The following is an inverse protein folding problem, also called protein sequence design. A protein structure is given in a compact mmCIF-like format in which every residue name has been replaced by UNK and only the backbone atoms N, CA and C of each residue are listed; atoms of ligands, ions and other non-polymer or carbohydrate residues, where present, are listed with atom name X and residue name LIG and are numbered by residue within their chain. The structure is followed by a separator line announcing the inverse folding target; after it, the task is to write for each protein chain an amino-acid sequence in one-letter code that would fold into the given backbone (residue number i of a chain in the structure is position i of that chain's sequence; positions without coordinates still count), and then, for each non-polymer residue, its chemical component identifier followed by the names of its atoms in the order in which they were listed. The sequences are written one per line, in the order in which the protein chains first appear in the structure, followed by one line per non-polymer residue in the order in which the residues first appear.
data_IF_598332408005
#
_entry.id   IF_598332408005
#
_cell.length_a   1.000
_cell.length_b   1.000
_cell.length_c   1.000
_cell.angle_alpha   90.00
_cell.angle_beta   90.00
_cell.angle_gamma   90.00
#
_symmetry.space_group_name_H-M   'P 1'
#
loop_
_entity.id
_entity.type
_entity.pdbx_description
1 polymer ?
#
# COMPACT_ATOMS: atom_id res chain seq x y z
N UNK A 1 -18.68 1.49 59.23
CA UNK A 1 -19.09 1.27 58.38
C UNK A 1 -18.75 2.06 56.93
N UNK A 2 -18.58 3.55 57.26
CA UNK A 2 -18.29 4.66 56.37
C UNK A 2 -16.83 4.72 55.67
N UNK A 3 -15.67 3.98 56.41
CA UNK A 3 -14.39 3.22 55.87
C UNK A 3 -14.28 2.44 54.57
N UNK A 4 -15.26 1.63 55.11
CA UNK A 4 -15.34 1.06 54.05
C UNK A 4 -15.94 1.33 52.63
N UNK A 5 -16.80 2.13 52.68
CA UNK A 5 -17.31 2.43 52.00
C UNK A 5 -16.30 3.53 50.64
N UNK A 6 -15.85 3.96 51.52
CA UNK A 6 -14.62 5.29 50.92
C UNK A 6 -13.75 4.63 50.00
N UNK A 7 -12.85 3.19 50.83
CA UNK A 7 -11.65 2.35 50.22
C UNK A 7 -12.50 1.85 48.79
N UNK A 8 -13.80 1.08 48.86
CA UNK A 8 -14.63 0.80 47.49
C UNK A 8 -14.80 1.75 46.33
N UNK A 9 -15.25 3.08 46.94
CA UNK A 9 -15.11 3.76 46.20
C UNK A 9 -13.45 4.51 45.45
N UNK A 10 -12.93 4.29 46.36
CA UNK A 10 -11.68 4.82 46.04
C UNK A 10 -11.21 3.64 44.79
N UNK A 11 -11.26 2.30 45.08
CA UNK A 11 -11.14 1.10 44.35
C UNK A 11 -11.36 1.37 43.18
N UNK A 12 -12.90 1.44 42.93
CA UNK A 12 -14.00 1.36 41.32
C UNK A 12 -13.23 2.87 40.81
N UNK A 13 -12.72 3.80 41.44
CA UNK A 13 -11.91 5.02 41.00
C UNK A 13 -10.58 4.89 39.74
N UNK A 14 -9.90 3.85 40.58
CA UNK A 14 -8.66 3.15 40.26
C UNK A 14 -9.19 2.37 38.82
N UNK A 15 -10.59 1.59 39.41
CA UNK A 15 -10.74 0.53 38.01
C UNK A 15 -10.84 1.34 36.84
N UNK A 16 -11.55 2.27 36.65
CA UNK A 16 -12.42 3.12 35.88
C UNK A 16 -10.92 3.79 35.34
N UNK A 17 -10.03 4.58 35.86
CA UNK A 17 -9.40 5.02 35.01
C UNK A 17 -8.30 4.32 34.74
N UNK A 18 -7.98 2.85 35.12
CA UNK A 18 -7.24 1.90 34.19
C UNK A 18 -7.75 1.57 33.54
N UNK A 19 -9.55 1.51 33.21
CA UNK A 19 -9.96 1.34 31.75
C UNK A 19 -9.93 2.14 30.99
N UNK A 20 -10.02 3.48 31.04
CA UNK A 20 -9.67 4.45 30.52
C UNK A 20 -7.99 4.63 29.70
N UNK A 21 -7.00 4.44 30.82
CA UNK A 21 -5.88 4.20 30.30
C UNK A 21 -5.37 3.44 29.39
N UNK A 22 -6.05 2.29 29.26
CA UNK A 22 -5.99 1.51 28.19
C UNK A 22 -6.92 1.37 27.36
N UNK A 23 -7.98 1.93 27.05
CA UNK A 23 -8.37 2.37 25.59
C UNK A 23 -7.68 3.25 24.89
N UNK A 24 -7.35 4.43 25.60
CA UNK A 24 -6.21 5.43 25.49
C UNK A 24 -5.01 4.20 24.31
N UNK A 25 -4.61 3.65 25.27
CA UNK A 25 -3.32 2.56 24.56
C UNK A 25 -3.82 1.87 23.71
N UNK A 26 -5.32 1.42 23.41
CA UNK A 26 -5.39 0.30 22.49
C UNK A 26 -5.56 1.31 21.07
N UNK A 27 -6.02 2.38 21.15
CA UNK A 27 -6.55 3.76 20.22
C UNK A 27 -5.20 4.16 19.65
N UNK A 28 -3.74 4.10 20.64
CA UNK A 28 -2.63 4.77 19.93
C UNK A 28 -1.86 3.49 19.19
N UNK A 29 -2.11 2.29 20.16
CA UNK A 29 -1.47 0.97 18.95
C UNK A 29 -2.35 0.80 17.78
N UNK A 30 -3.72 1.15 17.84
CA UNK A 30 -4.32 1.33 15.96
C UNK A 30 -3.81 2.35 15.26
N UNK A 31 -3.46 3.35 16.08
CA UNK A 31 -3.43 4.44 14.73
C UNK A 31 -1.60 4.46 14.39
N UNK A 32 -0.90 3.53 15.22
CA UNK A 32 0.58 3.47 14.83
C UNK A 32 0.51 1.97 14.22
N UNK A 33 -0.57 1.20 14.01
CA UNK A 33 -0.41 -0.25 13.62
C UNK A 33 -0.69 0.56 12.07
N UNK A 34 -2.02 1.07 11.24
CA UNK A 34 -2.39 1.88 10.36
C UNK A 34 -1.56 2.69 9.68
N UNK A 35 -1.05 3.48 10.54
CA UNK A 35 0.82 4.25 10.09
C UNK A 35 1.69 3.22 9.61
N UNK A 36 2.07 2.10 10.00
CA UNK A 36 3.24 1.55 9.55
C UNK A 36 2.66 0.36 8.59
N UNK A 37 1.25 0.20 8.29
CA UNK A 37 0.84 -0.66 6.89
C UNK A 37 0.79 0.40 6.30
N UNK A 38 0.93 2.01 6.26
CA UNK A 38 0.75 2.56 4.88
C UNK A 38 2.97 2.83 4.14
N UNK A 39 3.71 1.92 5.33
CA UNK A 39 4.86 1.95 4.48
C UNK A 39 5.12 0.18 4.25
N UNK A 40 5.08 0.06 4.97
CA UNK A 40 4.93 -1.79 4.78
C UNK A 40 3.42 -2.64 4.46
N UNK A 41 3.26 -2.82 3.23
CA UNK A 41 2.15 -3.23 2.64
C UNK A 41 1.56 -4.57 3.90
N UNK A 42 0.96 -5.07 4.26
CA UNK A 42 0.11 -6.46 4.46
C UNK A 42 0.57 -7.35 3.27
N UNK A 43 0.58 -7.25 2.09
CA UNK A 43 1.59 -8.23 1.21
C UNK A 43 2.63 -8.13 1.25
N UNK A 44 3.70 -7.49 1.50
CA UNK A 44 4.85 -7.77 2.22
C UNK A 44 5.19 -8.46 3.39
N UNK A 45 4.54 -8.20 4.78
CA UNK A 45 4.20 -9.05 5.50
C UNK A 45 4.21 -10.23 5.51
N UNK A 46 2.83 -10.67 4.61
CA UNK A 46 3.03 -12.57 4.05
C UNK A 46 3.48 -12.36 2.93
N UNK A 47 4.43 -12.15 2.59
CA UNK A 47 5.90 -12.53 1.95
C UNK A 47 6.56 -12.98 2.63
N UNK A 48 7.25 -12.59 3.81
CA UNK A 48 7.98 -12.66 4.75
C UNK A 48 7.45 -13.35 5.47
N UNK A 49 6.68 -14.32 5.31
CA UNK A 49 6.15 -15.74 6.16
C UNK A 49 5.97 -15.25 7.23
N UNK A 50 5.66 -14.23 7.80
CA UNK A 50 5.07 -13.42 9.17
C UNK A 50 3.48 -13.16 8.81
N UNK A 51 3.04 -13.63 10.18
CA UNK A 51 1.51 -12.64 10.61
C UNK A 51 1.38 -11.63 11.22
N UNK A 52 2.32 -10.66 11.39
CA UNK A 52 1.81 -9.21 11.54
C UNK A 52 3.20 -8.61 11.92
N UNK A 53 3.36 -7.43 11.99
CA UNK A 53 4.61 -6.09 12.40
C UNK A 53 5.55 -6.19 13.22
N UNK A 54 5.19 -7.12 14.29
CA UNK A 54 5.41 -7.08 15.29
C UNK A 54 6.67 -8.34 15.34
N UNK A 55 6.37 -9.29 14.44
CA UNK A 55 7.71 -10.00 14.19
C UNK A 55 8.32 -10.08 12.79
N UNK A 56 8.72 -8.69 12.73
CA UNK A 56 9.44 -8.68 11.61
C UNK A 56 10.94 -8.16 12.52
N UNK A 57 12.15 -8.75 12.13
CA UNK A 57 13.39 -8.04 12.69
C UNK A 57 13.85 -7.07 11.15
N UNK A 58 15.13 -6.84 11.83
CA UNK A 58 16.30 -5.93 10.83
C UNK A 58 16.74 -7.70 10.19
N UNK A 59 16.97 -7.54 8.67
CA UNK A 59 17.58 -8.48 8.14
C UNK A 59 16.72 -9.59 7.90
N UNK A 60 15.56 -9.65 8.08
CA UNK A 60 14.07 -10.49 7.45
C UNK A 60 14.42 -10.22 6.04
N UNK A 61 14.47 -11.42 5.61
CA UNK A 61 14.47 -11.36 4.10
C UNK A 61 13.52 -12.45 3.45
N UNK A 62 13.01 -12.17 1.72
CA UNK A 62 12.59 -13.51 1.46
C UNK A 62 13.14 -13.43 0.14
N UNK A 63 13.64 -14.28 -0.42
CA UNK A 63 14.19 -14.83 -2.20
C UNK A 63 13.44 -15.32 -2.82
N UNK A 64 12.64 -14.94 -3.34
CA UNK A 64 11.78 -15.67 -4.64
C UNK A 64 11.94 -15.29 -6.17
N UNK A 65 11.23 -15.92 -6.90
CA UNK A 65 11.23 -15.80 -8.51
C UNK A 65 10.09 -14.90 -8.44
N UNK A 66 9.23 -13.71 -9.30
CA UNK A 66 8.61 -12.80 -9.31
C UNK A 66 8.74 -12.53 -10.82
N UNK A 67 7.35 -12.30 -11.26
CA UNK A 67 7.26 -10.97 -12.47
C UNK A 67 6.95 -10.04 -12.23
N UNK A 68 8.02 -9.13 -12.41
CA UNK A 68 7.77 -7.87 -12.07
C UNK A 68 7.31 -7.15 -13.67
N UNK A 69 6.08 -5.99 -13.09
CA UNK A 69 5.49 -5.40 -14.11
C UNK A 69 5.86 -3.99 -13.89
N UNK A 70 6.28 -2.85 -14.72
CA UNK A 70 6.89 -2.32 -14.56
C UNK A 70 5.73 -1.31 -15.51
N UNK A 71 4.83 -0.28 -14.78
CA UNK A 71 3.99 0.53 -15.38
C UNK A 71 4.63 2.00 -15.67
N UNK A 72 4.51 2.57 -16.39
CA UNK A 72 4.90 4.01 -16.67
C UNK A 72 3.69 4.84 -17.38
N UNK A 73 3.81 5.81 -16.68
CA UNK A 73 3.05 7.07 -17.70
C UNK A 73 3.76 7.92 -18.02
N UNK A 74 3.18 7.95 -19.59
CA UNK A 74 3.78 8.87 -20.29
C UNK A 74 3.16 10.45 -20.30
N UNK A 75 4.42 11.51 -20.14
CA UNK A 75 3.71 12.58 -20.09
C UNK A 75 4.71 13.96 -21.46
N UNK A 76 3.56 14.68 -22.03
CA UNK A 76 4.15 15.29 -22.90
C UNK A 76 4.70 16.35 -22.29
N UNK A 77 6.01 17.17 -22.75
CA UNK A 77 6.72 18.02 -22.07
C UNK A 77 6.23 19.41 -22.02
N UNK A 78 4.91 19.33 -22.91
CA UNK A 78 4.39 20.69 -22.99
C UNK A 78 3.43 21.04 -21.92
N UNK A 79 2.86 19.85 -21.09
CA UNK A 79 1.50 19.90 -20.32
C UNK A 79 2.22 20.97 -19.20
N UNK A 80 1.47 21.54 -18.56
CA UNK A 80 0.98 22.57 -18.02
C UNK A 80 0.79 21.71 -16.20
N UNK A 81 1.66 22.15 -15.08
CA UNK A 81 1.83 21.70 -14.47
C UNK A 81 0.67 21.03 -13.23
N UNK A 82 -0.10 21.43 -13.38
CA UNK A 82 -1.77 21.50 -12.77
C UNK A 82 -2.17 19.95 -13.39
N UNK A 83 -2.02 20.23 -15.12
CA UNK A 83 -2.50 18.75 -15.48
C UNK A 83 -1.70 17.81 -15.04
N UNK A 84 -0.33 17.65 -15.50
CA UNK A 84 0.42 17.28 -15.03
C UNK A 84 0.24 16.29 -13.66
N UNK A 85 0.19 17.07 -12.87
CA UNK A 85 -0.25 16.40 -11.22
C UNK A 85 -1.58 15.78 -11.26
N UNK A 86 -2.56 16.34 -11.76
CA UNK A 86 -3.65 15.75 -11.91
C UNK A 86 -4.09 14.30 -12.99
N UNK A 87 -2.99 14.51 -13.84
CA UNK A 87 -2.64 12.87 -14.53
C UNK A 87 -2.10 12.25 -13.61
N UNK A 88 -0.80 12.35 -13.16
CA UNK A 88 0.30 11.68 -11.80
C UNK A 88 -0.82 11.42 -11.09
N UNK A 89 -1.67 12.27 -10.31
CA UNK A 89 -2.62 11.22 -9.56
C UNK A 89 -3.71 10.75 -9.75
N UNK A 90 -4.53 10.84 -10.78
CA UNK A 90 -5.02 9.83 -11.43
C UNK A 90 -4.71 8.27 -12.06
N UNK A 91 -3.09 8.32 -12.43
CA UNK A 91 -2.61 7.11 -12.99
C UNK A 91 -2.35 5.98 -11.09
N UNK A 92 -1.89 7.20 -10.63
CA UNK A 92 -1.65 6.29 -9.26
C UNK A 92 -2.75 5.88 -8.27
N UNK A 93 -3.60 6.75 -8.58
CA UNK A 93 -5.03 5.93 -7.93
C UNK A 93 -5.77 4.97 -8.50
N UNK A 94 -5.31 4.80 -9.74
CA UNK A 94 -5.95 3.90 -10.96
C UNK A 94 -5.48 2.71 -10.67
N UNK A 95 -3.69 2.76 -10.38
CA UNK A 95 -2.58 1.64 -10.58
C UNK A 95 -2.73 1.09 -9.42
N UNK A 96 -2.91 1.77 -8.32
CA UNK A 96 -2.65 1.70 -6.83
C UNK A 96 -4.04 0.86 -5.99
N UNK A 97 -5.22 1.24 -6.52
CA UNK A 97 -6.41 0.76 -6.42
C UNK A 97 -6.21 -0.65 -7.01
N UNK A 98 -5.80 -0.85 -8.04
CA UNK A 98 -6.16 -2.29 -8.63
C UNK A 98 -5.21 -3.07 -7.95
N UNK A 99 -4.19 -2.92 -7.71
CA UNK A 99 -2.66 -3.22 -6.87
C UNK A 99 -3.27 -4.05 -5.33
N UNK A 100 -3.99 -3.09 -4.68
CA UNK A 100 -4.55 -3.12 -3.29
C UNK A 100 -5.91 -4.54 -3.40
N UNK A 101 -6.82 -4.28 -4.77
CA UNK A 101 -7.53 -4.98 -5.08
C UNK A 101 -7.39 -6.79 -5.01
N UNK A 102 -6.31 -6.98 -5.68
CA UNK A 102 -5.50 -7.98 -6.50
C UNK A 102 -4.62 -8.49 -5.97
N UNK A 103 -4.15 -7.72 -3.92
CA UNK A 103 -3.21 -8.41 -3.59
C UNK A 103 -1.92 -8.27 -4.13
N UNK A 104 -1.76 -7.60 -5.13
CA UNK A 104 -0.92 -7.00 -5.86
C UNK A 104 0.48 -5.96 -4.88
N UNK A 105 1.82 -6.61 -4.96
CA UNK A 105 2.92 -5.43 -4.30
C UNK A 105 2.98 -4.32 -5.20
N UNK A 106 2.69 -3.29 -5.14
CA UNK A 106 2.65 -1.91 -5.82
C UNK A 106 3.83 -1.19 -4.82
N UNK A 107 5.01 -0.93 -5.73
CA UNK A 107 6.23 0.35 -5.73
C UNK A 107 6.68 1.87 -6.19
N UNK A 108 6.76 2.63 -5.71
CA UNK A 108 6.72 3.72 -6.45
C UNK A 108 8.34 3.58 -7.12
N UNK A 109 8.51 3.46 -8.21
CA UNK A 109 10.10 3.17 -8.99
C UNK A 109 11.11 4.51 -9.22
N UNK A 110 10.03 5.32 -9.34
CA UNK A 110 10.65 7.27 -9.86
C UNK A 110 10.51 8.07 -9.35
N UNK A 111 11.74 8.62 -9.06
CA UNK A 111 11.64 9.59 -8.03
C UNK A 111 10.92 11.02 -9.25
N UNK A 112 10.20 11.24 -10.27
CA UNK A 112 9.68 11.69 -10.65
C UNK A 112 8.12 11.36 -10.68
N UNK A 113 8.20 9.84 -9.93
CA UNK A 113 6.65 9.82 -9.76
C UNK A 113 5.68 9.69 -10.98
N UNK A 114 6.22 9.23 -11.91
CA UNK A 114 6.36 8.76 -13.35
C UNK A 114 5.66 6.95 -13.36
N UNK A 115 6.20 6.26 -12.57
CA UNK A 115 6.37 4.75 -12.72
C UNK A 115 6.28 4.11 -11.58
N UNK A 116 5.15 3.51 -12.17
CA UNK A 116 5.11 1.96 -10.67
C UNK A 116 5.78 0.76 -10.84
N UNK A 117 6.22 0.11 -10.28
CA UNK A 117 6.24 -1.35 -10.40
C UNK A 117 5.60 -2.48 -9.78
N UNK A 118 5.13 -3.54 -9.94
CA UNK A 118 4.08 -4.40 -9.52
C UNK A 118 4.76 -5.79 -9.42
N UNK A 119 4.70 -6.36 -8.43
CA UNK A 119 4.81 -7.68 -8.55
C UNK A 119 4.60 -8.47 -8.11
N UNK A 120 4.24 -9.61 -9.11
CA UNK A 120 3.19 -10.72 -9.39
C UNK A 120 3.85 -11.83 -8.92
N UNK A 121 3.41 -12.56 -7.46
CA UNK A 121 3.16 -13.69 -7.19
C UNK A 121 3.32 -14.72 -8.01
N UNK A 122 2.27 -15.19 -8.93
CA UNK A 122 2.08 -16.01 -9.22
C UNK A 122 2.73 -15.91 -11.03
N UNK A 123 3.78 -15.40 -11.16
CA UNK A 123 4.21 -15.77 -12.81
C UNK A 123 3.74 -14.59 -13.67
N UNK A 124 4.68 -15.10 -14.98
CA UNK A 124 4.78 -13.98 -15.67
C UNK A 124 3.08 -13.92 -16.57
N UNK A 125 2.15 -15.13 -16.61
CA UNK A 125 1.16 -14.92 -17.44
C UNK A 125 0.09 -14.18 -16.14
N UNK A 126 0.03 -13.79 -15.05
CA UNK A 126 -0.21 -13.24 -13.71
C UNK A 126 0.07 -11.97 -14.01
N UNK A 127 0.77 -11.75 -14.35
CA UNK A 127 1.70 -10.22 -14.95
C UNK A 127 1.46 -10.02 -15.98
N UNK A 128 1.02 -10.44 -17.35
CA UNK A 128 0.10 -10.31 -18.23
C UNK A 128 -1.19 -10.14 -18.48
N UNK A 129 -1.78 -10.47 -17.21
CA UNK A 129 -3.54 -10.93 -16.92
C UNK A 129 -3.43 -9.69 -16.75
N UNK A 130 -2.72 -8.95 -15.41
CA UNK A 130 -2.64 -7.88 -14.57
C UNK A 130 -2.69 -6.53 -15.91
N UNK A 131 -1.41 -6.80 -16.37
CA UNK A 131 -1.03 -5.73 -17.16
C UNK A 131 -2.82 -5.17 -18.24
N UNK A 132 -3.27 -5.92 -19.16
CA UNK A 132 -4.20 -6.03 -20.13
C UNK A 132 -5.20 -5.52 -18.75
N UNK A 133 -5.49 -6.26 -17.40
CA UNK A 133 -6.41 -5.41 -16.76
C UNK A 133 -6.43 -4.41 -16.62
N UNK A 134 -5.07 -3.68 -16.08
CA UNK A 134 -4.82 -2.21 -15.89
C UNK A 134 -5.37 -1.57 -17.56
N UNK A 135 -4.96 -2.06 -18.63
CA UNK A 135 -4.94 -1.38 -20.10
C UNK A 135 -6.07 -1.08 -20.10
N UNK A 136 -7.18 -2.29 -20.09
CA UNK A 136 -8.64 -1.85 -20.00
C UNK A 136 -9.36 -0.97 -19.21
N UNK A 137 -8.74 -0.85 -17.95
CA UNK A 137 -9.44 0.14 -17.22
C UNK A 137 -9.51 1.08 -17.18
N UNK A 138 -8.22 1.71 -17.86
CA UNK A 138 -7.42 3.25 -17.98
C UNK A 138 -8.31 3.46 -19.47
N UNK A 139 -8.36 2.68 -20.50
CA UNK A 139 -9.12 2.81 -21.16
C UNK A 139 -10.32 2.99 -21.32
N UNK A 140 -11.16 2.27 -20.32
CA UNK A 140 -12.79 2.56 -19.84
C UNK A 140 -12.81 4.11 -19.39
N UNK A 141 -11.61 4.20 -18.33
CA UNK A 141 -11.63 6.15 -17.75
C UNK A 141 -11.25 6.74 -18.39
N UNK A 142 -10.28 6.33 -19.67
CA UNK A 142 -9.93 7.83 -20.30
C UNK A 142 -11.12 7.62 -21.35
N UNK A 143 -11.97 7.06 -21.66
CA UNK A 143 -12.94 7.99 -22.21
C UNK A 143 -14.12 8.69 -21.81
N UNK A 144 -13.56 9.16 -20.77
CA UNK A 144 -14.53 10.14 -19.80
C UNK A 144 -13.77 11.32 -19.85
N UNK A 145 -12.58 11.10 -20.61
CA UNK A 145 -11.82 12.52 -20.43
C UNK A 145 -11.65 12.86 -22.22
N UNK A 146 -11.15 14.09 -22.13
CA UNK A 146 -10.51 14.88 -23.21
C UNK A 146 -9.24 14.01 -23.60
N UNK A 147 -8.82 14.39 -25.18
CA UNK A 147 -7.59 14.14 -25.51
C UNK A 147 -6.66 14.06 -24.65
N UNK A 148 -6.32 15.34 -24.26
CA UNK A 148 -5.00 16.29 -23.31
C UNK A 148 -5.04 15.32 -21.78
N UNK A 149 -6.37 14.74 -21.28
CA UNK A 149 -6.56 14.26 -20.52
C UNK A 149 -6.26 12.66 -19.97
N UNK A 150 -5.85 12.08 -21.19
CA UNK A 150 -6.19 10.74 -20.72
C UNK A 150 -4.45 10.03 -20.41
N UNK A 151 -4.83 8.97 -19.94
CA UNK A 151 -3.64 8.08 -19.31
C UNK A 151 -3.02 7.47 -20.45
N UNK A 152 -1.94 7.77 -21.05
CA UNK A 152 -1.31 7.10 -22.35
C UNK A 152 -0.34 6.44 -21.09
N UNK A 153 -0.16 4.79 -21.49
CA UNK A 153 0.75 3.93 -20.33
C UNK A 153 2.06 3.23 -21.03
N UNK A 154 3.01 2.71 -20.98
CA UNK A 154 3.82 1.48 -21.04
C UNK A 154 3.57 0.55 -20.16
N UNK A 155 3.49 -0.50 -20.43
CA UNK A 155 3.99 -1.83 -19.68
C UNK A 155 5.06 -2.58 -19.87
N UNK A 156 6.21 -2.76 -19.30
CA UNK A 156 7.34 -3.25 -19.42
C UNK A 156 7.58 -4.59 -18.21
N UNK A 157 7.54 -6.16 -18.66
CA UNK A 157 7.67 -6.89 -18.17
C UNK A 157 8.37 -7.78 -18.24
N UNK A 158 8.83 -8.26 -16.84
CA UNK A 158 9.71 -9.19 -16.78
C UNK A 158 10.02 -10.11 -15.54
N UNK A 159 10.66 -11.17 -15.45
CA UNK A 159 10.81 -12.30 -14.97
C UNK A 159 12.13 -13.09 -14.13
N UNK A 160 11.84 -12.34 -12.74
CA UNK A 160 13.53 -12.02 -12.40
C UNK A 160 13.80 -12.22 -10.80
N UNK A 161 14.70 -12.85 -10.40
CA UNK A 161 14.69 -13.09 -8.61
C UNK A 161 15.02 -11.52 -8.22
N UNK A 162 13.48 -11.32 -6.92
CA UNK A 162 13.15 -10.65 -6.46
C UNK A 162 13.24 -10.65 -5.12
N UNK A 163 14.70 -9.84 -3.94
CA UNK A 163 14.84 -9.87 -2.63
C UNK A 163 13.71 -8.60 -2.07
N UNK A 164 12.79 -9.32 -1.42
CA UNK A 164 12.25 -8.43 -0.23
C UNK A 164 13.29 -8.45 1.24
N UNK A 165 13.39 -7.18 1.88
CA UNK A 165 13.86 -7.42 3.01
C UNK A 165 13.37 -6.06 3.62
N UNK A 166 13.42 -6.17 5.04
CA UNK A 166 13.65 -4.86 5.75
C UNK A 166 15.19 -4.44 6.47
N UNK A 167 15.49 -3.35 6.22
CA UNK A 167 16.81 -2.40 6.35
C UNK A 167 16.52 -1.99 7.08
#
# INVERSE_FOLDING_TARGET
TSTSEDELTGIAQVFNKMADDIDVQILNLERMSETYYRFVPPSIIGLLGKDNLGSLTLGSNVKGNFAVLNVRLYLEDSLPLNQTEALMNRFFNTVNRFAQQNNIISIVDDANLQSMMLVCQNGADSAAVTALTILARMDADNRLYGPEEQLNVVFVMDQTEVYFGIC
#
